data_IF_623859805866
#
_entry.id   IF_623859805866
#
_cell.length_a   1.000
_cell.length_b   1.000
_cell.length_c   1.000
_cell.angle_alpha   90.00
_cell.angle_beta   90.00
_cell.angle_gamma   90.00
#
_symmetry.space_group_name_H-M   'P 1'
#
loop_
_entity.id
_entity.type
_entity.pdbx_description
1 polymer ?
#
# COMPACT_ATOMS: atom_id res chain seq x y z
N UNK A 1 -13.42 -9.28 1.38
CA UNK A 1 -13.66 -7.97 1.55
C UNK A 1 -12.71 -7.13 1.02
N UNK A 2 -12.44 -6.65 -0.24
CA UNK A 2 -11.01 -5.50 0.18
C UNK A 2 -11.21 -4.24 1.14
N UNK A 3 -9.80 -3.87 1.88
CA UNK A 3 -10.10 -2.98 2.53
C UNK A 3 -9.03 -2.02 2.40
N UNK A 4 -8.84 -0.91 2.61
CA UNK A 4 -7.52 0.24 2.41
C UNK A 4 -6.40 0.03 2.69
N UNK A 5 -5.17 -0.36 2.63
CA UNK A 5 -4.22 -0.69 3.35
C UNK A 5 -3.99 0.22 4.95
N UNK A 6 -4.67 1.47 4.64
CA UNK A 6 -4.25 1.89 5.84
C UNK A 6 -4.47 1.28 7.10
N UNK A 7 -6.02 0.26 7.22
CA UNK A 7 -6.47 -0.73 8.11
C UNK A 7 -5.08 -1.73 8.63
N UNK A 8 -4.56 -1.88 7.71
CA UNK A 8 -3.38 -2.94 7.79
C UNK A 8 -2.78 -3.12 8.90
N UNK A 9 -2.27 -4.15 9.58
CA UNK A 9 -1.80 -4.47 10.54
C UNK A 9 -0.13 -4.59 10.54
N UNK A 10 0.75 -4.12 11.51
CA UNK A 10 2.00 -4.45 11.21
C UNK A 10 2.20 -6.01 11.53
N UNK A 11 3.51 -6.14 10.87
CA UNK A 11 3.73 -7.77 10.28
C UNK A 11 3.14 -8.47 9.65
N UNK A 12 2.05 -7.86 9.02
CA UNK A 12 1.02 -9.37 8.18
C UNK A 12 1.66 -8.47 6.61
N UNK A 13 1.12 -9.24 5.72
CA UNK A 13 1.82 -9.21 4.79
C UNK A 13 -0.07 -9.24 4.00
N UNK A 14 -0.34 -8.64 2.48
CA UNK A 14 -1.60 -8.63 1.93
C UNK A 14 -1.30 -8.33 0.62
N UNK A 15 -2.24 -8.98 -0.42
CA UNK A 15 -2.33 -9.01 -2.12
C UNK A 15 -2.84 -7.77 -1.69
N UNK A 16 -2.04 -6.87 -2.88
CA UNK A 16 -3.11 -5.56 -3.43
C UNK A 16 -4.04 -6.02 -4.33
N UNK A 17 -5.38 -5.59 -4.14
CA UNK A 17 -6.59 -6.07 -4.89
C UNK A 17 -7.15 -5.00 -6.02
N UNK A 18 -6.75 -3.80 -5.60
CA UNK A 18 -6.90 -2.85 -6.56
C UNK A 18 -6.29 -1.44 -5.77
N UNK A 19 -5.87 -0.25 -6.75
CA UNK A 19 -5.48 0.62 -6.46
C UNK A 19 -6.91 1.85 -6.98
N UNK A 20 -7.25 2.56 -6.17
CA UNK A 20 -7.96 3.30 -6.55
C UNK A 20 -7.97 5.56 -6.30
N UNK A 21 -8.53 6.20 -7.12
CA UNK A 21 -7.58 7.50 -6.78
C UNK A 21 -7.82 7.67 -8.66
N UNK A 22 -7.34 9.50 -8.37
CA UNK A 22 -6.68 9.57 -10.04
C UNK A 22 -6.07 9.05 -10.82
N UNK A 23 -5.81 9.18 -11.37
CA UNK A 23 -4.92 8.78 -12.45
C UNK A 23 -3.28 9.34 -12.28
N UNK A 24 -2.89 10.26 -11.68
CA UNK A 24 -1.53 10.59 -11.01
C UNK A 24 -1.54 9.81 -9.70
N UNK A 25 -2.43 9.57 -9.23
CA UNK A 25 -1.87 8.88 -7.80
C UNK A 25 -1.87 7.43 -8.49
N UNK A 26 -2.87 6.61 -9.30
CA UNK A 26 -2.66 5.42 -9.60
C UNK A 26 -0.90 5.40 -10.21
N UNK A 27 -0.67 6.31 -10.88
CA UNK A 27 0.41 6.54 -12.01
C UNK A 27 1.89 6.08 -10.91
N UNK A 28 1.72 7.26 -9.55
CA UNK A 28 2.85 7.65 -9.30
C UNK A 28 2.98 6.31 -8.08
N UNK A 29 1.93 5.31 -7.71
CA UNK A 29 1.52 4.28 -7.09
C UNK A 29 2.04 3.10 -7.64
N UNK A 30 1.82 2.91 -8.87
CA UNK A 30 2.57 1.83 -9.98
C UNK A 30 3.90 1.96 -9.91
N UNK A 31 4.48 3.61 -10.50
CA UNK A 31 6.10 3.78 -10.27
C UNK A 31 6.91 3.17 -9.26
N UNK A 32 6.21 3.61 -8.57
CA UNK A 32 6.85 3.16 -6.58
C UNK A 32 7.32 1.07 -6.75
N UNK A 33 6.05 0.55 -7.48
CA UNK A 33 5.85 -0.55 -7.32
C UNK A 33 4.88 -0.96 -7.03
N UNK A 34 4.01 -0.72 -7.00
CA UNK A 34 2.57 -1.29 -5.49
C UNK A 34 1.25 -0.96 -7.25
N UNK A 35 1.41 -2.33 -7.64
CA UNK A 35 0.54 -2.65 -8.70
C UNK A 35 -0.26 -4.15 -8.01
N UNK A 36 -1.70 -3.92 -8.79
CA UNK A 36 -2.69 -5.34 -8.77
C UNK A 36 -1.37 -7.07 -8.27
N UNK A 37 -2.35 -7.40 -7.40
CA UNK A 37 -1.90 -8.83 -7.42
C UNK A 37 -0.07 -8.86 -6.70
N UNK A 38 0.34 -7.88 -6.45
CA UNK A 38 1.81 -7.55 -5.52
C UNK A 38 1.54 -7.93 -4.56
N UNK A 39 2.38 -8.59 -3.81
CA UNK A 39 2.00 -8.61 -2.00
C UNK A 39 3.00 -7.62 -1.78
N UNK A 40 2.58 -7.16 -0.38
CA UNK A 40 2.66 -5.82 0.10
C UNK A 40 3.27 -6.43 1.83
N UNK A 41 4.17 -6.29 2.33
CA UNK A 41 4.41 -6.67 3.64
C UNK A 41 4.50 -5.09 4.68
N UNK A 42 3.55 -4.87 5.65
CA UNK A 42 3.56 -3.54 6.23
C UNK A 42 4.80 -3.90 7.44
N UNK A 43 5.69 -3.19 7.81
CA UNK A 43 6.36 -3.05 8.55
C UNK A 43 6.42 -2.48 9.42
N UNK A 44 5.86 -1.13 9.42
CA UNK A 44 5.45 -0.17 10.26
C UNK A 44 4.02 0.48 10.11
N UNK A 45 3.57 1.05 11.04
CA UNK A 45 2.28 1.64 10.88
C UNK A 45 2.39 2.89 12.12
N UNK A 46 2.10 3.95 11.52
CA UNK A 46 2.32 5.11 12.65
C UNK A 46 1.00 6.20 11.87
N UNK A 47 0.29 6.49 12.68
CA UNK A 47 -1.33 6.72 12.71
C UNK A 47 -1.55 7.45 11.38
N UNK A 48 -1.55 5.85 10.88
CA UNK A 48 -2.13 5.90 9.79
C UNK A 48 -1.22 5.69 8.10
N UNK A 49 0.31 6.58 8.47
CA UNK A 49 1.39 6.03 7.42
C UNK A 49 2.40 4.92 8.09
N UNK A 50 2.47 4.52 7.02
CA UNK A 50 2.98 2.87 6.52
C UNK A 50 4.10 3.01 6.10
N UNK A 51 5.20 1.86 6.82
CA UNK A 51 6.42 1.56 5.92
C UNK A 51 6.14 0.47 5.76
N UNK A 52 5.99 -0.39 3.88
CA UNK A 52 5.76 -1.56 3.62
C UNK A 52 7.41 -1.60 3.15
N UNK A 53 7.15 -3.25 2.52
CA UNK A 53 7.61 -3.54 1.44
C UNK A 53 7.51 -4.39 0.11
N UNK A 54 7.90 -4.00 -1.04
CA UNK A 54 7.42 -4.71 -2.20
C UNK A 54 8.50 -5.09 -2.79
N UNK A 55 8.61 -6.11 -3.15
CA UNK A 55 10.30 -6.72 -3.92
C UNK A 55 11.54 -6.53 -2.98
N UNK A 56 11.32 -6.72 -2.07
CA UNK A 56 12.60 -6.26 -1.24
C UNK A 56 13.22 -4.60 -0.85
N UNK A 57 12.26 -4.11 -1.61
CA UNK A 57 12.41 -2.32 -1.09
C UNK A 57 11.35 -1.74 -0.87
N UNK A 58 11.57 -1.06 0.78
CA UNK A 58 10.64 -0.39 1.65
C UNK A 58 10.33 0.80 1.00
N UNK A 59 9.00 1.22 0.94
CA UNK A 59 8.51 2.45 0.91
C UNK A 59 7.32 2.87 1.93
N UNK A 60 7.93 4.25 2.16
CA UNK A 60 6.98 5.51 3.03
C UNK A 60 6.10 5.59 2.15
N UNK A 61 4.92 5.27 3.22
CA UNK A 61 3.07 5.60 2.18
C UNK A 61 2.54 7.02 2.83
N UNK A 62 2.38 7.76 3.29
CA UNK A 62 1.63 8.76 4.02
C UNK A 62 -0.02 8.28 3.96
N UNK A 63 -0.90 8.60 4.63
CA UNK A 63 -1.94 7.67 4.88
C UNK A 63 -3.07 8.05 3.66
N UNK A 64 -3.04 9.27 3.26
CA UNK A 64 -3.38 9.70 1.67
C UNK A 64 -3.23 8.72 0.74
N UNK A 65 -2.13 7.87 0.60
CA UNK A 65 -1.61 7.02 -0.46
C UNK A 65 -2.31 5.96 0.35
N UNK A 66 -2.08 5.28 1.38
CA UNK A 66 -1.94 4.04 2.10
C UNK A 66 -3.84 3.78 1.69
N UNK A 67 -4.27 4.98 1.99
CA UNK A 67 -6.28 4.82 1.98
C UNK A 67 -6.36 4.35 0.47
N UNK A 68 -5.55 4.49 -0.88
CA UNK A 68 -5.90 4.46 -2.06
C UNK A 68 -5.46 2.78 -2.49
N UNK A 69 -5.09 2.20 -1.79
CA UNK A 69 -4.36 0.34 -1.83
C UNK A 69 -5.65 -0.06 -1.14
N UNK A 70 -6.27 -0.98 -2.43
CA UNK A 70 -7.47 -1.82 -1.52
C UNK A 70 -6.33 -3.43 -1.19
N UNK A 71 -6.76 -3.75 0.07
CA UNK A 71 -6.04 -5.21 0.30
C UNK A 71 -6.70 -6.15 0.19
#
# INVERSE_FOLDING_TARGET
MPMPLSFAKESESYTIQRITGKDEVRSHLRNLGLVENETISVKQSIAGSLIVEVKGVRIALNKDLAKRIMI
#
